data_IF_461471530833
#
_entry.id   IF_461471530833
#
_cell.length_a   1.000
_cell.length_b   1.000
_cell.length_c   1.000
_cell.angle_alpha   90.00
_cell.angle_beta   90.00
_cell.angle_gamma   90.00
#
_symmetry.space_group_name_H-M   'P 1'
#
loop_
_entity.id
_entity.type
_entity.pdbx_description
1 polymer ?
#
# COMPACT_ATOMS: atom_id res chain seq x y z
N UNK A 1 23.93 -8.52 11.84
CA UNK A 1 22.40 -8.94 11.52
C UNK A 1 22.13 -8.10 10.76
N UNK A 2 21.40 -7.90 9.79
CA UNK A 2 20.10 -7.11 9.10
C UNK A 2 19.22 -6.75 9.34
N UNK A 3 18.87 -4.95 9.35
CA UNK A 3 17.77 -4.30 10.11
C UNK A 3 17.53 -3.52 9.01
N UNK A 4 15.39 -3.45 9.05
CA UNK A 4 14.74 -2.81 8.25
C UNK A 4 14.79 -1.85 8.98
N UNK A 5 14.41 -0.61 8.99
CA UNK A 5 14.53 0.99 9.35
C UNK A 5 13.45 2.15 8.54
N UNK A 6 12.93 2.24 9.34
CA UNK A 6 11.18 3.12 9.37
C UNK A 6 11.90 4.49 10.47
N UNK A 7 11.18 5.61 10.11
CA UNK A 7 10.78 6.84 10.54
C UNK A 7 9.31 6.80 10.69
N UNK A 8 9.10 7.43 12.14
CA UNK A 8 7.98 8.09 12.32
C UNK A 8 7.53 8.97 12.25
N UNK A 9 6.09 8.96 10.79
CA UNK A 9 5.94 10.35 10.30
C UNK A 9 4.86 11.14 11.56
N UNK A 10 4.45 12.02 11.21
CA UNK A 10 3.19 13.27 11.94
C UNK A 10 3.75 13.55 13.01
N UNK A 11 4.80 14.03 13.58
CA UNK A 11 5.70 14.29 14.88
C UNK A 11 5.65 15.67 14.85
N UNK A 12 4.51 16.10 15.82
CA UNK A 12 5.08 17.67 16.27
C UNK A 12 6.41 18.01 16.39
N UNK A 13 7.48 17.33 16.65
CA UNK A 13 8.59 17.25 17.62
C UNK A 13 9.59 16.43 16.07
N UNK A 14 11.04 16.59 16.35
CA UNK A 14 12.12 15.49 15.70
C UNK A 14 11.68 14.44 15.46
N UNK A 15 10.93 13.56 14.07
CA UNK A 15 10.97 11.93 13.82
C UNK A 15 12.18 10.90 14.51
N UNK A 16 11.08 9.81 15.02
CA UNK A 16 11.96 8.72 15.69
C UNK A 16 11.87 7.70 14.48
N UNK A 17 13.38 7.16 14.66
CA UNK A 17 13.86 6.09 13.85
C UNK A 17 13.62 4.56 14.58
N UNK A 18 13.03 4.06 13.87
CA UNK A 18 12.97 2.65 14.74
C UNK A 18 13.76 1.93 13.46
N UNK A 19 14.17 0.56 14.58
CA UNK A 19 14.59 -0.47 13.97
C UNK A 19 14.46 -1.52 14.38
N UNK A 20 13.95 -2.56 13.07
CA UNK A 20 13.18 -3.95 12.91
C UNK A 20 14.25 -4.66 12.39
N UNK A 21 14.12 -5.79 13.38
CA UNK A 21 15.21 -6.98 12.75
C UNK A 21 14.68 -7.56 11.78
N UNK A 22 14.95 -7.80 10.47
CA UNK A 22 14.77 -8.03 9.31
C UNK A 22 13.99 -9.35 9.13
N UNK A 23 14.44 -10.15 10.06
CA UNK A 23 13.84 -11.24 10.30
C UNK A 23 12.40 -11.37 10.73
N UNK A 24 12.22 -10.67 11.78
CA UNK A 24 11.16 -10.05 12.56
C UNK A 24 9.70 -9.39 11.35
N UNK A 25 10.41 -8.28 10.40
CA UNK A 25 9.37 -8.04 8.78
C UNK A 25 9.10 -8.85 8.14
N UNK A 26 10.83 -10.04 8.13
CA UNK A 26 9.60 -11.06 7.09
C UNK A 26 8.68 -12.23 7.85
N UNK A 27 8.78 -12.25 8.95
CA UNK A 27 7.63 -13.05 9.88
C UNK A 27 6.75 -12.36 9.77
N UNK A 28 6.33 -11.05 9.37
CA UNK A 28 4.55 -10.51 9.90
C UNK A 28 4.79 -10.48 8.08
N UNK A 29 5.29 -10.41 7.45
CA UNK A 29 4.79 -9.79 5.90
C UNK A 29 4.46 -11.85 5.21
N UNK A 30 5.09 -12.50 5.53
CA UNK A 30 4.95 -13.90 5.07
C UNK A 30 3.60 -14.60 6.18
N UNK A 31 3.48 -13.99 7.25
CA UNK A 31 2.13 -14.11 7.69
C UNK A 31 0.73 -13.70 7.04
N UNK A 32 1.36 -12.50 7.31
CA UNK A 32 -0.25 -11.57 6.80
C UNK A 32 -0.39 -12.16 4.89
N UNK A 33 0.28 -12.23 4.32
CA UNK A 33 0.33 -12.80 3.16
C UNK A 33 -0.65 -14.29 3.05
N UNK A 34 -0.06 -15.01 4.11
CA UNK A 34 -0.52 -16.67 4.03
C UNK A 34 -2.17 -15.75 4.26
N UNK A 35 -2.66 -15.34 5.62
CA UNK A 35 -4.03 -14.68 5.92
C UNK A 35 -4.74 -14.09 4.58
N UNK A 36 -3.92 -13.25 3.93
CA UNK A 36 -4.48 -11.98 2.70
C UNK A 36 -4.91 -13.18 1.84
N UNK A 37 -4.26 -14.23 1.75
CA UNK A 37 -4.14 -15.23 0.29
C UNK A 37 -6.01 -15.51 -0.17
N UNK A 38 -6.38 -16.22 1.06
CA UNK A 38 -7.64 -16.24 0.97
C UNK A 38 -8.44 -15.23 0.50
N UNK A 39 -8.43 -13.90 1.14
CA UNK A 39 -9.33 -12.66 0.48
C UNK A 39 -9.26 -12.15 -0.79
N UNK A 40 -7.52 -12.56 -1.22
CA UNK A 40 -7.17 -11.83 -2.99
C UNK A 40 -8.20 -12.65 -3.13
N UNK A 41 -7.91 -13.99 -3.01
CA UNK A 41 -8.67 -15.21 -4.14
C UNK A 41 -9.93 -14.79 -4.18
N UNK A 42 -10.60 -15.02 -3.09
CA UNK A 42 -12.41 -14.65 -2.97
C UNK A 42 -12.76 -13.41 -3.88
N UNK A 43 -12.04 -12.29 -3.63
CA UNK A 43 -12.11 -10.83 -4.61
C UNK A 43 -11.51 -10.82 -5.44
N UNK A 44 -11.44 -11.83 -6.43
CA UNK A 44 -10.69 -12.13 -7.81
C UNK A 44 -9.37 -10.88 -8.23
N UNK A 45 -8.85 -10.59 -7.13
CA UNK A 45 -7.59 -9.71 -6.94
C UNK A 45 -6.18 -10.08 -7.83
N UNK A 46 -6.03 -9.52 -9.31
CA UNK A 46 -5.37 -9.42 -10.21
C UNK A 46 -4.79 -8.09 -10.34
N UNK A 47 -4.21 -7.02 -9.81
CA UNK A 47 -3.72 -5.70 -10.18
C UNK A 47 -4.19 -4.65 -9.05
N UNK A 48 -2.76 -4.51 -8.68
CA UNK A 48 -3.45 -3.85 -7.44
C UNK A 48 -2.77 -2.21 -6.90
N UNK A 49 -3.74 -1.03 -6.99
CA UNK A 49 -2.86 0.17 -6.60
C UNK A 49 -2.16 0.12 -5.24
N UNK A 50 -1.08 0.84 -4.60
CA UNK A 50 -0.37 0.92 -3.70
C UNK A 50 -0.27 2.29 -3.31
N UNK A 51 -1.18 2.99 -3.08
CA UNK A 51 -1.27 4.07 -2.67
C UNK A 51 -1.64 4.52 -1.18
N UNK A 52 -0.28 3.91 -0.31
CA UNK A 52 0.05 3.95 0.98
C UNK A 52 1.13 5.20 1.07
N UNK A 53 0.72 5.56 2.15
CA UNK A 53 2.30 6.66 2.17
C UNK A 53 3.55 6.21 1.56
N UNK A 54 4.61 6.63 1.08
CA UNK A 54 6.02 6.27 0.86
C UNK A 54 6.72 7.03 1.69
N UNK A 55 6.66 8.05 1.58
CA UNK A 55 7.43 8.98 2.37
C UNK A 55 7.88 8.41 3.99
N UNK A 56 9.34 8.80 4.28
CA UNK A 56 9.77 7.87 5.35
C UNK A 56 10.12 6.78 5.50
N UNK A 57 9.93 6.38 4.83
CA UNK A 57 9.79 4.67 4.79
C UNK A 57 8.53 4.43 5.53
N UNK A 58 7.72 4.77 5.74
CA UNK A 58 6.30 4.56 6.03
C UNK A 58 6.13 3.17 5.74
N UNK A 59 5.90 2.29 7.05
CA UNK A 59 5.47 0.72 7.65
C UNK A 59 4.71 0.55 6.74
N UNK A 60 3.86 1.06 6.08
CA UNK A 60 2.51 0.40 5.45
C UNK A 60 2.76 0.19 4.18
N UNK A 61 3.39 1.41 3.54
CA UNK A 61 3.54 0.56 1.80
C UNK A 61 4.14 -0.20 1.23
N UNK A 62 6.10 -0.10 2.18
CA UNK A 62 6.79 -1.49 2.19
C UNK A 62 5.75 -2.64 2.67
N UNK A 63 4.81 -2.72 3.68
CA UNK A 63 4.75 -4.11 4.01
C UNK A 63 3.24 -4.27 2.91
N UNK A 64 2.18 -4.04 2.15
CA UNK A 64 1.51 -3.82 0.83
C UNK A 64 2.55 -3.91 0.00
N UNK A 65 3.58 -3.58 -0.78
CA UNK A 65 4.25 -3.99 -1.13
C UNK A 65 4.87 -5.30 -1.05
N UNK A 66 5.31 -5.64 -0.02
CA UNK A 66 5.49 -7.00 -0.06
C UNK A 66 4.47 -7.68 0.54
N UNK A 67 3.41 -7.80 0.37
CA UNK A 67 2.35 -8.90 0.42
C UNK A 67 1.83 -8.93 -0.96
N UNK A 68 1.98 -8.13 -1.67
CA UNK A 68 2.05 -8.11 -2.92
C UNK A 68 2.53 -8.76 -3.66
N UNK A 69 3.77 -8.84 -3.62
CA UNK A 69 5.32 -9.69 -4.35
C UNK A 69 4.46 -11.16 -3.64
N UNK A 70 4.79 -11.20 -2.52
CA UNK A 70 4.58 -12.34 -1.88
C UNK A 70 3.39 -13.50 -2.25
N UNK A 71 2.23 -12.71 -2.66
CA UNK A 71 0.64 -13.63 -3.59
C UNK A 71 1.33 -13.00 -4.64
N UNK A 72 2.09 -12.49 -5.66
CA UNK A 72 2.19 -12.67 -6.80
C UNK A 72 1.40 -12.13 -7.78
N UNK A 73 1.06 -10.63 -7.26
CA UNK A 73 -0.82 -10.44 -7.69
C UNK A 73 0.65 -9.12 -8.60
N UNK A 74 -0.40 -8.59 -10.09
CA UNK A 74 0.34 -7.31 -10.08
C UNK A 74 0.15 -6.26 -9.35
N UNK A 75 1.33 -5.21 -9.64
CA UNK A 75 1.32 -3.91 -8.15
C UNK A 75 1.88 -2.81 -8.65
N UNK A 76 1.23 -2.04 -8.57
CA UNK A 76 1.74 -0.27 -8.76
C UNK A 76 2.22 1.00 -7.91
N UNK A 77 3.16 1.02 -7.36
CA UNK A 77 3.78 2.13 -6.80
C UNK A 77 3.29 3.31 -6.91
N UNK A 78 1.69 3.82 -6.29
CA UNK A 78 1.64 5.17 -6.46
C UNK A 78 2.11 6.39 -5.58
N UNK A 79 1.87 5.57 -4.55
CA UNK A 79 2.23 6.17 -3.16
C UNK A 79 0.90 7.31 -2.57
N UNK A 80 0.56 8.03 -1.65
CA UNK A 80 -0.27 8.45 -1.30
C UNK A 80 -0.42 9.99 -1.65
N UNK A 81 -0.22 10.49 -2.64
CA UNK A 81 0.16 11.75 -3.15
C UNK A 81 -0.15 11.89 -4.54
N UNK A 82 -0.78 10.63 -5.31
CA UNK A 82 -1.56 10.84 -6.50
C UNK A 82 -2.25 11.15 -6.32
N UNK A 83 -2.63 12.50 -7.75
CA UNK A 83 -3.50 12.75 -7.64
C UNK A 83 -4.99 11.72 -8.75
N UNK A 84 -6.57 12.17 -7.87
CA UNK A 84 -7.21 10.89 -8.69
C UNK A 84 -7.47 10.89 -9.84
N UNK A 85 -7.05 12.04 -10.35
CA UNK A 85 -7.12 12.23 -12.51
C UNK A 85 -6.25 10.67 -13.06
N UNK A 86 -5.07 11.00 -12.48
CA UNK A 86 -3.88 10.22 -12.87
C UNK A 86 -4.01 8.92 -12.06
N UNK A 87 -4.77 8.41 -10.64
CA UNK A 87 -4.90 7.20 -10.74
C UNK A 87 -6.13 6.67 -11.31
N UNK A 88 -7.05 7.33 -11.78
CA UNK A 88 -8.58 7.47 -12.70
C UNK A 88 -7.63 6.81 -14.09
N UNK A 89 -7.13 7.40 -14.35
CA UNK A 89 -6.62 6.90 -16.14
C UNK A 89 -5.54 5.63 -16.33
N UNK A 90 -5.04 5.17 -14.79
CA UNK A 90 -3.99 4.46 -14.59
C UNK A 90 -4.96 3.01 -14.28
N UNK A 91 -5.57 2.89 -13.29
CA UNK A 91 -6.66 2.32 -12.98
C UNK A 91 -7.56 1.25 -14.59
N UNK A 92 -7.98 2.65 -15.30
CA UNK A 92 -8.31 2.10 -16.99
C UNK A 92 -7.39 1.22 -17.77
N UNK A 93 -6.08 2.30 -17.82
CA UNK A 93 -4.82 1.64 -18.52
C UNK A 93 -3.95 0.48 -18.59
N UNK A 94 -4.22 0.07 -16.89
CA UNK A 94 -3.65 -1.10 -16.55
C UNK A 94 -4.41 -2.21 -15.97
N UNK A 95 -5.67 -1.84 -16.13
CA UNK A 95 -7.00 -2.67 -15.75
C UNK A 95 -6.60 -3.19 -14.07
N UNK A 96 -6.34 -1.79 -13.28
CA UNK A 96 -6.12 -1.96 -11.69
C UNK A 96 -7.45 -2.45 -10.48
N UNK A 97 -7.94 -3.37 -10.23
CA UNK A 97 -9.10 -4.06 -9.94
C UNK A 97 -8.97 -3.36 -8.27
N UNK A 98 -7.80 -3.17 -7.76
CA UNK A 98 -7.57 -3.24 -6.38
C UNK A 98 -6.90 -1.88 -5.81
N UNK A 99 -7.43 -1.23 -4.76
CA UNK A 99 -6.67 0.07 -4.27
C UNK A 99 -6.66 -0.35 -2.95
N UNK A 100 -5.19 -0.60 -2.54
CA UNK A 100 -5.08 -0.20 -1.35
C UNK A 100 -4.47 1.66 -0.36
N UNK A 101 -4.82 2.06 0.21
CA UNK A 101 -4.66 3.46 0.51
C UNK A 101 -5.27 3.60 1.60
N UNK A 102 -4.79 5.15 2.27
CA UNK A 102 -5.32 5.10 3.95
C UNK A 102 -7.00 6.09 3.58
N UNK A 103 -7.91 5.97 4.63
CA UNK A 103 -9.25 6.08 4.26
C UNK A 103 -9.35 7.34 3.93
N UNK A 104 -8.81 8.63 4.08
CA UNK A 104 -8.59 9.70 3.43
C UNK A 104 -8.60 9.81 1.92
N UNK A 105 -7.53 9.60 1.28
CA UNK A 105 -7.76 9.02 -0.02
C UNK A 105 -8.78 7.99 -0.55
N UNK A 106 -9.35 7.41 0.21
CA UNK A 106 -10.26 6.29 -0.08
C UNK A 106 -11.73 8.01 0.04
N UNK A 107 -11.92 8.25 0.81
CA UNK A 107 -13.03 9.27 0.97
C UNK A 107 -12.98 10.45 -0.48
N UNK A 108 -11.91 10.81 -0.76
CA UNK A 108 -11.60 12.17 -1.76
C UNK A 108 -12.35 10.96 -2.92
N UNK A 109 -11.61 9.81 -3.27
CA UNK A 109 -11.73 8.80 -4.72
C UNK A 109 -12.77 8.96 -4.78
N UNK A 110 -14.29 8.77 -3.99
CA UNK A 110 -15.50 8.35 -3.70
C UNK A 110 -16.19 9.57 -4.50
N UNK A 111 -15.61 10.89 -4.05
CA UNK A 111 -16.05 12.30 -4.19
C UNK A 111 -15.79 12.24 -5.52
N UNK A 112 -15.17 12.21 -5.98
CA UNK A 112 -13.92 12.04 -7.46
C UNK A 112 -15.15 11.58 -8.46
N UNK A 113 -15.39 10.53 -8.20
CA UNK A 113 -15.67 9.44 -8.91
C UNK A 113 -17.55 9.47 -8.77
N UNK A 114 -17.96 9.95 -7.94
CA UNK A 114 -19.05 10.64 -7.30
C UNK A 114 -19.86 11.73 -8.11
N UNK A 115 -19.24 12.55 -8.83
CA UNK A 115 -18.81 13.92 -9.18
C UNK A 115 -18.85 13.67 -10.48
N UNK A 116 -18.62 12.41 -11.28
CA UNK A 116 -18.15 12.40 -12.85
C UNK A 116 -19.39 11.45 -13.25
N UNK A 117 -20.48 11.03 -12.87
CA UNK A 117 -21.42 10.11 -12.72
C UNK A 117 -22.53 10.55 -12.56
#
# INVERSE_FOLDING_TARGET
MSHIIFATGDTTRVPRTLRHKWLNYEFVTHSAAKKLETVFKNCSVSSVANCLTAGGLWGGFLFAHEICRLLKVTYYPFASMVDPETLSSAIEEFSIDTIICLPVLQINLLSYFGSKN
#
